data_IF_394796103166
#
_entry.id   IF_394796103166
#
_cell.length_a   1.000
_cell.length_b   1.000
_cell.length_c   1.000
_cell.angle_alpha   90.00
_cell.angle_beta   90.00
_cell.angle_gamma   90.00
#
_symmetry.space_group_name_H-M   'P 1'
#
loop_
_entity.id
_entity.type
_entity.pdbx_description
1 polymer ?
#
# COMPACT_ATOMS: atom_id res chain seq x y z
N UNK A 1 -13.26 12.16 -9.75
CA UNK A 1 -11.76 10.92 -9.57
C UNK A 1 -11.52 10.08 -10.54
N UNK A 2 -11.78 9.78 -11.00
CA UNK A 2 -12.09 8.99 -12.71
C UNK A 2 -10.84 9.51 -13.39
N UNK A 3 -11.61 10.60 -14.07
CA UNK A 3 -10.89 11.42 -14.77
C UNK A 3 -9.10 11.95 -14.74
N UNK A 4 -9.44 12.27 -13.38
CA UNK A 4 -7.68 12.36 -12.51
C UNK A 4 -6.76 11.58 -12.72
N UNK A 5 -7.45 10.44 -12.17
CA UNK A 5 -6.46 9.08 -12.26
C UNK A 5 -6.52 8.64 -13.57
N UNK A 6 -6.72 8.81 -14.67
CA UNK A 6 -6.28 8.80 -16.21
C UNK A 6 -5.69 9.51 -16.25
N UNK A 7 -5.96 10.66 -16.07
CA UNK A 7 -4.85 11.74 -16.01
C UNK A 7 -2.86 11.54 -15.88
N UNK A 8 -3.15 11.78 -14.34
CA UNK A 8 -1.91 11.04 -13.76
C UNK A 8 -1.28 9.44 -14.30
N UNK A 9 -1.91 8.90 -14.92
CA UNK A 9 -1.51 7.64 -15.43
C UNK A 9 -0.80 7.42 -16.89
N UNK A 10 -1.60 8.59 -17.20
CA UNK A 10 -0.91 9.00 -18.69
C UNK A 10 1.07 9.66 -18.66
N UNK A 11 0.86 10.26 -17.69
CA UNK A 11 2.68 10.92 -17.35
C UNK A 11 3.65 9.26 -17.56
N UNK A 12 4.12 9.49 -18.53
CA UNK A 12 5.26 8.48 -18.79
C UNK A 12 6.40 7.93 -17.46
N UNK A 13 6.89 9.11 -17.30
CA UNK A 13 7.98 8.82 -16.36
C UNK A 13 6.93 8.88 -14.49
N UNK A 14 6.05 8.85 -14.70
CA UNK A 14 5.33 8.84 -13.34
C UNK A 14 5.90 7.86 -12.18
N UNK A 15 5.89 6.64 -12.74
CA UNK A 15 6.24 5.47 -12.24
C UNK A 15 7.90 5.27 -11.93
N UNK A 16 8.71 5.93 -12.81
CA UNK A 16 10.14 5.63 -12.65
C UNK A 16 10.43 7.14 -11.64
N UNK A 17 9.78 8.11 -11.62
CA UNK A 17 9.72 9.28 -10.77
C UNK A 17 9.49 9.00 -9.09
N UNK A 18 8.27 8.37 -9.03
CA UNK A 18 8.12 7.82 -7.50
C UNK A 18 9.20 6.81 -7.17
N UNK A 19 9.57 5.61 -8.16
CA UNK A 19 10.68 4.36 -8.02
C UNK A 19 11.94 5.64 -7.24
N UNK A 20 12.33 6.42 -8.51
CA UNK A 20 13.83 7.11 -7.88
C UNK A 20 13.38 7.57 -6.66
N UNK A 21 12.16 8.48 -6.13
CA UNK A 21 12.49 9.22 -4.78
C UNK A 21 12.47 8.61 -3.52
N UNK A 22 11.83 6.96 -3.47
CA UNK A 22 12.45 6.09 -2.70
C UNK A 22 13.17 4.91 -3.41
N UNK A 23 14.54 5.57 -4.19
CA UNK A 23 15.03 4.04 -4.42
C UNK A 23 16.18 3.27 -3.61
N UNK A 24 16.63 3.86 -2.99
CA UNK A 24 17.33 3.48 -1.74
C UNK A 24 16.75 2.26 -1.00
N UNK A 25 15.77 2.46 -0.68
CA UNK A 25 14.58 1.88 0.34
C UNK A 25 14.26 0.99 -0.49
N UNK A 26 13.95 1.09 -1.43
CA UNK A 26 12.95 -0.32 -2.51
C UNK A 26 13.99 -0.99 -3.09
N UNK A 27 15.44 -0.79 -3.24
CA UNK A 27 16.37 -1.30 -3.54
C UNK A 27 17.13 -2.21 -2.53
N UNK A 28 17.08 -1.91 -1.25
CA UNK A 28 17.60 -2.66 0.06
C UNK A 28 16.57 -3.90 -0.12
N UNK A 29 15.15 -3.48 -0.06
CA UNK A 29 13.88 -4.43 0.22
C UNK A 29 13.35 -5.43 -0.96
N UNK A 30 14.14 -5.19 -2.05
CA UNK A 30 13.35 -5.79 -3.08
C UNK A 30 14.47 -6.11 -4.17
N UNK A 31 15.78 -5.73 -4.21
CA UNK A 31 16.86 -5.98 -4.84
C UNK A 31 16.77 -5.22 -5.93
N UNK A 32 17.52 -5.78 -6.92
CA UNK A 32 17.49 -5.53 -8.28
C UNK A 32 16.59 -5.24 -9.24
N UNK A 33 16.04 -6.42 -9.44
CA UNK A 33 14.70 -6.72 -10.54
C UNK A 33 13.46 -6.59 -10.10
N UNK A 34 13.29 -5.40 -10.51
CA UNK A 34 11.85 -4.72 -9.87
C UNK A 34 10.41 -4.65 -10.54
N UNK A 35 9.63 -5.26 -10.56
CA UNK A 35 8.21 -4.87 -11.20
C UNK A 35 7.61 -3.91 -10.18
N UNK A 36 6.87 -2.94 -11.04
CA UNK A 36 5.96 -1.56 -10.64
C UNK A 36 4.17 -2.13 -10.81
N UNK A 37 3.58 -1.87 -9.97
CA UNK A 37 1.69 -1.59 -10.26
C UNK A 37 1.93 -0.77 -11.66
N UNK A 38 1.09 -0.83 -12.61
CA UNK A 38 0.42 -0.60 -13.84
C UNK A 38 0.29 0.69 -13.93
N UNK A 39 -1.21 0.93 -12.69
CA UNK A 39 -1.46 2.36 -12.33
C UNK A 39 -1.36 2.56 -10.94
N UNK A 40 -0.71 3.84 -10.78
CA UNK A 40 -1.31 4.78 -9.47
C UNK A 40 -2.39 4.78 -9.10
N UNK A 41 -2.69 4.59 -7.69
CA UNK A 41 -3.99 4.64 -7.10
C UNK A 41 -4.39 6.08 -6.19
N UNK A 42 -5.27 6.86 -6.90
CA UNK A 42 -5.44 8.10 -6.06
C UNK A 42 -6.56 7.56 -5.32
N UNK A 43 -6.21 7.81 -4.00
CA UNK A 43 -6.85 7.46 -2.86
C UNK A 43 -7.92 9.43 -2.64
N UNK A 44 -9.01 9.34 -2.44
CA UNK A 44 -9.44 10.60 -1.74
C UNK A 44 -10.44 10.50 -0.69
N UNK A 45 -10.37 11.37 0.20
CA UNK A 45 -11.08 11.28 1.85
C UNK A 45 -11.28 12.50 1.97
N UNK A 46 -12.99 12.68 1.62
CA UNK A 46 -13.35 13.88 2.06
C UNK A 46 -13.86 13.55 3.95
N UNK A 47 -13.79 14.85 4.09
CA UNK A 47 -14.28 15.02 5.74
C UNK A 47 -15.66 14.55 5.88
N UNK A 48 -15.60 13.46 7.40
CA UNK A 48 -16.50 12.91 7.55
C UNK A 48 -17.22 11.34 6.97
N UNK A 49 -16.01 11.29 5.39
CA UNK A 49 -16.78 10.35 4.83
C UNK A 49 -16.47 8.63 5.40
N UNK A 50 -17.07 8.06 5.64
CA UNK A 50 -17.47 6.44 6.45
C UNK A 50 -17.11 5.74 5.14
N UNK A 51 -16.85 5.94 4.13
CA UNK A 51 -16.78 4.69 2.59
C UNK A 51 -15.71 3.71 2.63
N UNK A 52 -15.19 3.68 3.67
CA UNK A 52 -13.55 3.13 3.93
C UNK A 52 -13.66 1.92 4.49
N UNK A 53 -12.51 0.84 3.91
CA UNK A 53 -12.83 -0.14 4.59
C UNK A 53 -11.98 -0.41 5.73
N UNK A 54 -12.62 -0.97 6.49
CA UNK A 54 -11.82 -1.41 8.23
C UNK A 54 -10.99 -2.31 8.49
N UNK A 55 -10.02 -2.45 9.32
CA UNK A 55 -8.82 -3.06 9.34
C UNK A 55 -8.79 -4.66 8.36
N UNK A 56 -7.97 -4.53 7.46
CA UNK A 56 -7.42 -5.62 6.42
C UNK A 56 -6.20 -5.58 6.38
N UNK A 57 -5.58 -6.90 5.79
CA UNK A 57 -4.21 -6.64 4.56
C UNK A 57 -4.67 -6.96 2.84
N UNK A 58 -3.94 -6.81 2.53
CA UNK A 58 -4.15 -6.73 0.92
C UNK A 58 -3.86 -8.05 0.47
N UNK A 59 -3.40 -8.88 1.10
CA UNK A 59 -3.65 -10.41 0.98
C UNK A 59 -4.84 -11.35 1.08
N UNK A 60 -5.21 -12.24 0.53
CA UNK A 60 -3.85 -12.87 -0.43
C UNK A 60 -4.63 -12.27 -1.92
N UNK A 61 -5.16 -11.39 -2.42
CA UNK A 61 -5.22 -10.83 -3.41
C UNK A 61 -3.85 -10.26 -4.03
N UNK A 62 -2.89 -9.52 -3.14
CA UNK A 62 -1.70 -9.15 -3.50
C UNK A 62 -0.82 -10.21 -2.23
N UNK A 63 0.09 -10.76 -2.97
CA UNK A 63 1.93 -11.37 -2.49
C UNK A 63 1.85 -10.83 -1.33
N UNK A 64 2.17 -11.38 -0.40
CA UNK A 64 3.33 -10.98 0.92
C UNK A 64 4.57 -10.54 0.24
N UNK A 65 5.11 -10.61 -0.70
CA UNK A 65 6.27 -10.27 -0.90
C UNK A 65 6.20 -8.83 -1.51
N UNK A 66 5.36 -7.86 -2.18
CA UNK A 66 4.73 -6.69 -2.12
C UNK A 66 5.05 -5.96 -1.15
N UNK A 67 5.32 -4.47 -1.43
CA UNK A 67 5.66 -3.46 -0.27
C UNK A 67 4.95 -2.53 -1.19
N UNK A 68 3.85 -1.89 -0.65
CA UNK A 68 3.03 -0.23 -0.69
C UNK A 68 3.65 1.07 -0.12
N UNK A 69 4.13 1.51 -1.81
CA UNK A 69 4.75 3.15 -0.94
C UNK A 69 2.95 3.81 -1.35
N UNK A 70 2.70 4.31 -0.17
CA UNK A 70 1.81 5.39 0.46
C UNK A 70 2.30 6.70 0.41
N UNK A 71 2.13 7.48 -0.53
CA UNK A 71 2.39 8.97 -0.34
C UNK A 71 1.22 9.96 -0.17
N UNK A 72 1.23 11.06 1.08
CA UNK A 72 0.40 11.66 0.91
C UNK A 72 0.90 13.05 0.05
N UNK A 73 -0.78 13.69 -0.27
CA UNK A 73 -0.07 14.70 -1.29
C UNK A 73 -1.15 16.07 -0.21
N UNK A 74 -1.25 15.96 0.93
CA UNK A 74 -1.18 16.71 2.24
C UNK A 74 -0.90 16.31 3.40
N UNK A 75 -0.26 17.21 4.04
CA UNK A 75 -0.16 16.91 5.58
C UNK A 75 -0.85 15.76 6.58
N UNK A 76 -0.68 14.69 7.03
CA UNK A 76 -1.71 13.62 7.32
C UNK A 76 -1.22 13.08 8.59
N UNK A 77 -2.48 13.84 9.84
CA UNK A 77 -2.08 13.66 11.00
C UNK A 77 -3.83 13.44 11.66
N UNK A 78 -3.58 13.13 12.85
CA UNK A 78 -4.73 13.13 13.24
C UNK A 78 -5.19 11.50 12.54
N UNK A 79 -7.06 11.51 12.51
CA UNK A 79 -7.66 10.55 11.80
C UNK A 79 -7.18 10.35 10.05
N UNK A 80 -6.26 11.57 9.86
CA UNK A 80 -5.79 11.48 8.06
C UNK A 80 -4.59 10.63 7.72
N UNK A 81 -4.28 10.08 9.24
CA UNK A 81 -3.13 9.04 9.12
C UNK A 81 -3.61 7.31 8.86
N UNK A 82 -2.40 6.89 7.74
CA UNK A 82 -3.19 5.19 8.29
C UNK A 82 -2.75 5.12 9.71
N UNK A 83 -3.59 3.90 9.84
CA UNK A 83 -3.34 2.89 10.84
C UNK A 83 -2.83 1.75 10.82
N UNK A 84 -1.91 1.22 11.76
CA UNK A 84 -1.63 -0.39 11.11
C UNK A 84 -1.48 -1.06 12.86
N UNK A 85 -1.61 -2.40 12.48
CA UNK A 85 -1.35 -3.15 14.03
C UNK A 85 0.20 -3.14 14.32
N UNK A 86 0.57 -2.95 15.19
CA UNK A 86 2.02 -3.44 16.08
C UNK A 86 2.46 -4.69 15.42
N UNK A 87 3.57 -4.68 14.69
CA UNK A 87 4.25 -5.60 14.39
C UNK A 87 3.76 -7.22 15.35
N UNK A 88 4.59 -7.08 16.84
CA UNK A 88 4.05 -7.74 18.19
C UNK A 88 2.76 -8.18 18.19
N UNK A 89 1.56 -7.99 17.62
CA UNK A 89 0.35 -8.34 17.72
C UNK A 89 -0.02 -9.17 16.67
N UNK A 90 0.52 -9.17 15.54
CA UNK A 90 0.36 -9.74 13.99
C UNK A 90 -0.09 -11.47 13.93
N UNK A 91 0.44 -12.10 15.12
CA UNK A 91 -0.19 -13.51 15.09
C UNK A 91 -1.30 -13.32 15.88
N UNK A 92 -1.68 -12.61 17.16
CA UNK A 92 -2.88 -12.51 17.30
C UNK A 92 -4.21 -12.17 16.22
N UNK A 93 -3.66 -10.95 15.47
CA UNK A 93 -4.59 -10.41 14.75
C UNK A 93 -4.38 -11.63 13.82
N UNK A 94 -3.61 -12.03 13.30
CA UNK A 94 -4.13 -13.49 12.02
C UNK A 94 -4.81 -14.67 12.58
N UNK A 95 -4.86 -14.52 13.72
CA UNK A 95 -5.65 -16.00 14.39
C UNK A 95 -7.23 -15.33 14.69
N UNK A 96 -7.73 -14.02 14.82
CA UNK A 96 -8.53 -13.59 14.75
C UNK A 96 -9.26 -13.37 13.44
N UNK A 97 -8.10 -13.07 12.83
CA UNK A 97 -8.59 -12.73 10.99
C UNK A 97 -9.40 -14.08 10.18
N UNK A 98 -7.97 -15.25 10.47
CA UNK A 98 -8.49 -16.17 9.42
C UNK A 98 -9.62 -17.06 10.14
N UNK A 99 -10.38 -16.82 11.04
CA UNK A 99 -11.55 -17.45 11.51
C UNK A 99 -12.88 -16.52 11.29
N UNK A 100 -12.65 -15.78 10.61
CA UNK A 100 -14.03 -14.56 10.40
C UNK A 100 -15.16 -15.49 10.06
N UNK A 101 -16.10 -14.82 10.87
CA UNK A 101 -17.84 -14.81 11.04
C UNK A 101 -18.24 -13.23 11.50
N UNK A 102 -19.35 -13.39 10.74
CA UNK A 102 -19.89 -12.28 11.57
C UNK A 102 -19.71 -11.50 12.96
N UNK A 103 -19.79 -12.27 13.78
CA UNK A 103 -19.51 -12.18 15.49
C UNK A 103 -17.91 -11.79 15.68
N UNK A 104 -17.46 -12.64 14.73
CA UNK A 104 -15.55 -12.33 14.76
C UNK A 104 -14.98 -11.01 14.33
N UNK A 105 -15.54 -11.00 13.07
CA UNK A 105 -14.93 -9.67 12.81
C UNK A 105 -15.21 -8.53 13.14
N UNK A 106 -16.56 -8.61 14.31
CA UNK A 106 -16.70 -7.06 15.19
C UNK A 106 -15.33 -7.42 16.62
N UNK A 107 -15.00 -8.26 16.85
CA UNK A 107 -13.92 -8.69 17.70
C UNK A 107 -12.61 -8.08 17.23
N UNK A 108 -12.68 -8.72 16.03
CA UNK A 108 -11.20 -8.85 15.01
C UNK A 108 -11.07 -6.90 15.00
N UNK A 109 -12.25 -6.09 14.76
CA UNK A 109 -11.80 -5.09 14.50
C UNK A 109 -12.10 -3.74 15.85
N UNK A 110 -12.64 -4.20 16.92
CA UNK A 110 -12.07 -3.83 17.98
C UNK A 110 -11.00 -4.24 18.79
N UNK A 111 -10.04 -5.29 18.54
CA UNK A 111 -8.90 -5.62 18.87
C UNK A 111 -7.59 -4.66 17.64
N UNK A 112 -7.80 -4.29 17.02
CA UNK A 112 -7.21 -4.13 15.62
C UNK A 112 -7.46 -2.60 15.88
N UNK A 113 -8.32 -1.66 16.61
CA UNK A 113 -8.77 -0.29 16.89
C UNK A 113 -7.59 -0.06 18.33
N UNK A 114 -7.69 -1.24 18.99
CA UNK A 114 -7.17 -0.97 20.45
C UNK A 114 -5.53 -1.35 20.30
N UNK A 115 -4.69 -2.08 19.08
CA UNK A 115 -3.84 -2.69 19.11
C UNK A 115 -3.04 -2.04 17.73
N UNK A 116 -3.41 -1.03 17.19
CA UNK A 116 -3.10 -0.10 16.21
C UNK A 116 -2.32 1.03 16.46
N UNK A 117 -1.19 1.59 15.96
CA UNK A 117 -1.13 2.71 15.91
C UNK A 117 -0.73 3.73 14.62
N UNK A 118 -0.97 4.94 15.14
CA UNK A 118 -1.17 5.82 13.79
C UNK A 118 -0.01 6.20 13.14
N UNK A 119 0.36 6.56 12.22
CA UNK A 119 1.47 6.88 11.18
C UNK A 119 1.25 8.39 10.70
N UNK A 120 1.34 9.38 11.40
CA UNK A 120 1.50 10.51 10.65
C UNK A 120 2.88 10.43 9.76
N UNK A 121 2.59 11.07 8.44
CA UNK A 121 3.41 12.06 7.10
C UNK A 121 2.81 13.07 7.22
N UNK A 122 3.97 13.53 6.73
CA UNK A 122 4.15 15.04 6.29
C UNK A 122 3.89 14.77 4.12
N UNK A 123 3.39 15.72 3.64
CA UNK A 123 3.67 16.60 2.43
C UNK A 123 5.10 16.04 2.37
N UNK A 124 5.93 15.54 1.42
CA UNK A 124 7.03 15.34 1.00
C UNK A 124 7.40 14.18 1.20
N UNK A 125 6.83 13.50 2.45
CA UNK A 125 7.18 12.01 2.93
C UNK A 125 6.37 10.95 2.27
N UNK A 126 6.57 9.36 2.67
CA UNK A 126 6.34 8.49 2.31
C UNK A 126 6.55 7.67 3.14
N UNK A 127 5.15 6.37 3.43
CA UNK A 127 5.05 5.29 4.07
C UNK A 127 5.17 3.98 2.92
N UNK A 128 5.72 3.33 3.84
CA UNK A 128 6.69 2.05 2.87
C UNK A 128 6.31 1.03 4.05
N UNK A 129 5.27 0.07 3.73
CA UNK A 129 4.53 -1.25 4.15
C UNK A 129 4.21 -2.17 3.58
N UNK A 130 4.08 -3.61 4.02
CA UNK A 130 3.87 -4.77 3.52
C UNK A 130 2.82 -4.82 3.31
N UNK A 131 2.15 -5.35 2.20
CA UNK A 131 0.64 -5.70 1.61
C UNK A 131 0.40 -6.79 3.08
N UNK A 132 0.98 -7.56 3.84
CA UNK A 132 0.60 -8.52 5.10
C UNK A 132 0.32 -7.61 6.08
N UNK A 133 0.41 -6.36 6.01
CA UNK A 133 0.61 -5.93 7.14
C UNK A 133 -1.32 -5.32 7.15
N UNK A 134 -1.64 -5.57 8.63
CA UNK A 134 -3.22 -4.91 8.93
C UNK A 134 -3.00 -3.16 9.24
N UNK A 135 -3.66 -3.06 8.52
CA UNK A 135 -4.05 -1.43 8.06
C UNK A 135 -5.23 -1.16 8.06
N UNK A 136 -5.70 -0.08 7.93
CA UNK A 136 -6.66 0.72 8.28
C UNK A 136 -6.80 2.64 8.19
N UNK A 137 -7.65 3.23 7.27
CA UNK A 137 -7.60 4.62 7.15
C UNK A 137 -9.10 4.86 8.36
N UNK A 138 -8.62 5.52 9.21
CA UNK A 138 -9.85 6.13 9.80
C UNK A 138 -10.91 6.94 9.28
N UNK A 139 -12.43 7.38 9.83
CA UNK A 139 -13.18 8.24 9.24
C UNK A 139 -12.48 9.56 9.56
N UNK A 140 -12.33 10.62 8.50
CA UNK A 140 -11.40 11.76 8.71
C UNK A 140 -12.43 12.91 9.15
N UNK A 141 -12.27 13.38 10.66
CA UNK A 141 -12.91 14.17 11.36
C UNK A 141 -12.51 15.25 11.34
N UNK A 142 -11.00 15.73 10.49
CA UNK A 142 -11.25 16.56 9.86
C UNK A 142 -11.75 17.56 9.50
N UNK A 143 -11.17 19.01 9.27
CA UNK A 143 -12.37 20.23 7.71
C UNK A 143 -11.04 19.97 6.56
N UNK A 144 -10.21 18.87 6.20
CA UNK A 144 -9.79 18.88 5.21
C UNK A 144 -9.48 17.89 4.72
N UNK A 145 -9.61 17.57 3.38
CA UNK A 145 -9.89 16.78 1.81
C UNK A 145 -8.39 16.16 2.21
N UNK A 146 -8.09 14.73 2.52
CA UNK A 146 -6.64 13.75 2.46
C UNK A 146 -6.85 13.62 0.99
N UNK A 147 -5.65 13.88 0.43
CA UNK A 147 -5.22 13.17 -1.12
C UNK A 147 -4.25 12.52 -0.88
N UNK A 148 -4.00 10.77 -1.78
CA UNK A 148 -2.60 10.44 -1.49
C UNK A 148 -2.36 9.05 -2.84
N UNK A 149 -1.55 8.87 -3.06
CA UNK A 149 -1.14 8.30 -3.81
C UNK A 149 -0.78 6.85 -3.26
N UNK A 150 -0.67 5.54 -4.13
CA UNK A 150 -0.63 4.69 -3.74
C UNK A 150 0.02 3.29 -4.55
N UNK A 151 1.18 3.04 -4.70
CA UNK A 151 1.43 2.05 -5.72
C UNK A 151 2.47 1.19 -4.98
N UNK A 152 2.24 -0.04 -5.98
CA UNK A 152 2.95 -1.29 -4.92
C UNK A 152 4.15 -1.58 -6.50
N UNK A 153 5.23 -1.86 -4.99
CA UNK A 153 6.46 -2.78 -6.17
C UNK A 153 6.79 -3.77 -5.44
N UNK A 154 7.30 -4.97 -6.17
CA UNK A 154 8.03 -6.02 -5.43
C UNK A 154 9.04 -6.57 -6.38
N UNK A 155 9.92 -7.97 -5.48
CA UNK A 155 10.79 -8.45 -6.83
C UNK A 155 10.29 -9.26 -7.88
N UNK A 156 10.78 -9.09 -9.16
CA UNK A 156 10.13 -9.67 -10.08
C UNK A 156 10.26 -11.60 -10.14
N UNK A 157 10.84 -11.79 -9.54
CA UNK A 157 11.28 -13.23 -9.06
C UNK A 157 10.63 -13.91 -7.69
N UNK A 158 9.43 -13.40 -7.28
CA UNK A 158 8.99 -13.28 -5.78
C UNK A 158 7.92 -14.03 -6.18
N UNK A 159 7.37 -14.67 -5.62
CA UNK A 159 5.68 -14.91 -5.83
C UNK A 159 4.51 -14.24 -6.12
N UNK A 160 4.24 -14.52 -6.91
CA UNK A 160 2.99 -13.47 -7.18
C UNK A 160 1.44 -14.12 -6.07
N UNK A 161 0.21 -13.08 -6.62
CA UNK A 161 -0.75 -14.04 -5.69
C UNK A 161 -1.59 -13.85 -7.10
N UNK A 162 -2.60 -13.21 -6.59
CA UNK A 162 -4.02 -13.12 -7.98
C UNK A 162 -3.55 -12.38 -9.02
N UNK A 163 -2.78 -11.23 -8.44
CA UNK A 163 -2.62 -9.89 -9.32
C UNK A 163 -0.82 -10.65 -10.05
N UNK A 164 -0.60 -10.65 -11.16
CA UNK A 164 -0.26 -11.01 -12.36
C UNK A 164 1.07 -9.87 -12.87
N UNK A 165 2.32 -10.83 -13.65
CA UNK A 165 2.97 -9.74 -14.26
C UNK A 165 1.86 -9.71 -15.31
N UNK A 166 2.52 -8.46 -16.14
CA UNK A 166 1.66 -8.64 -17.29
C UNK A 166 0.01 -8.03 -17.42
N UNK A 167 -0.12 -8.35 -16.28
CA UNK A 167 -1.49 -8.01 -16.30
C UNK A 167 -1.97 -6.45 -15.26
N UNK A 168 -1.14 -6.67 -14.30
CA UNK A 168 -1.27 -6.31 -13.01
C UNK A 168 0.14 -5.64 -12.91
N UNK A 169 1.05 -6.04 -12.81
CA UNK A 169 2.27 -5.55 -12.99
C UNK A 169 3.22 -5.44 -14.26
N UNK A 170 4.42 -4.64 -14.14
CA UNK A 170 5.33 -4.09 -15.22
C UNK A 170 6.51 -4.22 -14.54
N UNK A 171 7.15 -4.51 -15.69
CA UNK A 171 8.97 -4.12 -15.75
C UNK A 171 9.06 -2.79 -15.22
N UNK A 172 9.95 -2.69 -13.93
CA UNK A 172 10.69 -1.28 -13.85
C UNK A 172 11.96 -1.18 -14.07
N UNK A 173 12.75 -2.32 -13.60
CA UNK A 173 13.86 -1.97 -13.58
C UNK A 173 14.47 -3.56 -13.45
N UNK A 174 15.59 -4.26 -14.44
CA UNK A 174 16.22 -5.83 -14.74
C UNK A 174 17.68 -5.38 -14.33
N UNK A 175 18.53 -6.35 -13.09
CA UNK A 175 19.66 -6.44 -13.13
C UNK A 175 20.54 -6.79 -14.73
N UNK A 176 21.71 -6.24 -14.80
CA UNK A 176 22.48 -6.66 -15.83
C UNK A 176 22.61 -8.49 -16.23
N UNK A 177 22.36 -9.49 -15.75
CA UNK A 177 21.80 -10.57 -15.99
C UNK A 177 20.93 -10.98 -16.10
N UNK A 178 20.04 -10.48 -15.75
CA UNK A 178 18.62 -10.81 -15.96
C UNK A 178 18.26 -10.21 -17.42
N UNK A 179 19.09 -9.27 -18.10
CA UNK A 179 18.39 -8.75 -19.32
C UNK A 179 19.54 -9.37 -20.28
N UNK A 180 20.59 -9.95 -19.88
CA UNK A 180 21.80 -10.91 -20.92
C UNK A 180 20.51 -12.29 -20.42
N UNK A 181 19.59 -12.94 -20.12
CA UNK A 181 19.21 -13.96 -20.44
C UNK A 181 17.35 -13.61 -20.61
N UNK A 182 17.18 -12.44 -20.98
CA UNK A 182 15.66 -12.08 -21.77
C UNK A 182 16.12 -11.72 -23.21
N UNK A 183 17.44 -11.39 -23.31
CA UNK A 183 17.39 -10.68 -25.00
C UNK A 183 18.25 -12.38 -25.97
#
# INVERSE_FOLDING_TARGET
>A
RMKIIRSINIEKDLKKNIYLSAKSFLDQLLGADIVVQKSVNLAIQMPNDNSRPMFHKDTPLSSKYEVVLWIPLVDCSKSMCMTMIDKKYHNEANKLFDNLNRNSETRFQKFSKLKGSNFPVKFGEALIFSTDNFHYIPINDTNKTRWSLNIRFKNLFTPYGERNLLDYFEILKTSPITNLLTN
#
